data_IF_178358219233
#
_entry.id   IF_178358219233
#
_cell.length_a   1.000
_cell.length_b   1.000
_cell.length_c   1.000
_cell.angle_alpha   90.00
_cell.angle_beta   90.00
_cell.angle_gamma   90.00
#
_symmetry.space_group_name_H-M   'P 1'
#
loop_
_entity.id
_entity.type
_entity.pdbx_description
1 polymer ?
#
# COMPACT_ATOMS: atom_id res chain seq x y z
N UNK A 1 -55.97 10.29 -6.43
CA UNK A 1 -55.52 9.81 -5.64
C UNK A 1 -54.11 8.59 -6.25
N UNK A 2 -52.81 9.41 -6.20
CA UNK A 2 -51.77 8.73 -6.27
C UNK A 2 -50.51 8.74 -5.55
N UNK A 3 -50.71 7.21 -5.02
CA UNK A 3 -49.78 7.63 -4.21
C UNK A 3 -47.93 7.30 -4.61
N UNK A 4 -47.67 8.59 -4.29
CA UNK A 4 -46.09 8.09 -4.63
C UNK A 4 -45.24 7.03 -3.89
N UNK A 5 -44.74 5.97 -4.22
CA UNK A 5 -43.72 4.91 -3.58
C UNK A 5 -42.05 6.03 -3.74
N UNK A 6 -41.88 6.59 -2.21
CA UNK A 6 -40.51 6.90 -2.31
C UNK A 6 -39.66 5.36 -2.10
N UNK A 7 -38.66 5.31 -3.02
CA UNK A 7 -38.26 3.90 -3.13
C UNK A 7 -36.99 4.46 -2.23
N UNK A 8 -37.18 3.74 -1.02
CA UNK A 8 -36.34 4.30 0.14
C UNK A 8 -34.69 3.12 -0.60
N UNK A 9 -33.69 3.72 -1.05
CA UNK A 9 -32.35 2.73 -0.96
C UNK A 9 -31.58 2.41 0.22
N UNK A 10 -32.14 1.51 0.66
CA UNK A 10 -32.02 0.58 1.98
C UNK A 10 -30.01 0.48 1.32
N UNK A 11 -29.03 0.95 1.43
CA UNK A 11 -27.67 0.43 0.96
C UNK A 11 -27.84 -0.54 2.45
N UNK A 12 -27.46 -1.82 2.09
CA UNK A 12 -26.67 -3.15 2.63
C UNK A 12 -25.81 -1.98 3.70
N UNK A 13 -25.84 -2.51 4.94
CA UNK A 13 -24.48 -2.32 5.44
C UNK A 13 -23.24 -2.57 5.26
N UNK A 14 -22.30 -1.39 5.02
CA UNK A 14 -20.72 -2.07 4.91
C UNK A 14 -20.41 -3.23 5.78
N UNK A 15 -19.72 -4.11 5.40
CA UNK A 15 -19.46 -5.27 5.81
C UNK A 15 -18.13 -4.71 7.09
N UNK A 16 -17.48 -3.57 6.77
CA UNK A 16 -16.78 -3.32 8.00
C UNK A 16 -17.59 -2.44 9.75
N UNK A 17 -19.09 -2.43 9.35
CA UNK A 17 -19.79 -2.35 10.73
C UNK A 17 -19.70 -3.51 11.47
N UNK A 18 -19.72 -4.32 11.14
CA UNK A 18 -19.41 -6.22 12.07
C UNK A 18 -18.29 -6.03 12.62
N UNK A 19 -17.43 -4.75 12.52
CA UNK A 19 -16.53 -4.68 13.61
C UNK A 19 -14.92 -5.56 13.57
N UNK A 20 -14.01 -5.19 13.73
CA UNK A 20 -12.96 -6.11 13.59
C UNK A 20 -13.45 -7.66 14.47
N UNK A 21 -12.12 -8.87 13.94
CA UNK A 21 -11.35 -8.35 12.76
C UNK A 21 -11.55 -8.47 11.41
N UNK A 22 -11.16 -7.83 10.82
CA UNK A 22 -11.77 -7.66 9.44
C UNK A 22 -10.80 -8.32 7.77
N UNK A 23 -12.03 -9.32 7.78
CA UNK A 23 -10.91 -10.69 6.40
C UNK A 23 -10.80 -9.76 5.49
N UNK A 24 -9.54 -9.86 4.98
CA UNK A 24 -9.78 -10.09 3.35
C UNK A 24 -9.17 -11.04 2.41
N UNK A 25 -9.70 -11.37 1.53
CA UNK A 25 -8.98 -12.70 0.53
C UNK A 25 -8.77 -11.81 -0.58
N UNK A 26 -7.71 -12.61 -1.55
CA UNK A 26 -7.15 -12.21 -2.50
C UNK A 26 -6.19 -12.56 -3.18
N UNK A 27 -5.31 -12.04 -3.64
CA UNK A 27 -3.95 -12.26 -3.88
C UNK A 27 -3.14 -10.35 -3.64
N UNK A 28 -1.32 -10.70 -3.28
CA UNK A 28 -0.58 -9.92 -3.68
C UNK A 28 0.82 -9.84 -4.25
N UNK A 29 1.45 -8.84 -4.02
CA UNK A 29 3.00 -8.67 -4.43
C UNK A 29 3.75 -8.16 -3.15
N UNK A 30 4.45 -8.81 -2.43
CA UNK A 30 5.28 -7.70 -1.13
C UNK A 30 6.60 -7.68 -1.57
N UNK A 31 7.08 -6.38 -2.18
CA UNK A 31 8.33 -6.29 -2.97
C UNK A 31 9.25 -5.36 -1.84
N UNK A 32 10.19 -6.13 -1.48
CA UNK A 32 11.45 -5.48 -0.53
C UNK A 32 12.67 -4.44 -1.73
N UNK A 33 12.74 -3.40 -0.58
CA UNK A 33 13.45 -2.44 -1.27
C UNK A 33 14.73 -1.88 -0.19
N UNK A 34 15.72 -1.86 -0.91
CA UNK A 34 16.69 -0.88 0.12
C UNK A 34 16.37 0.42 -0.01
N UNK A 35 16.23 0.84 0.52
CA UNK A 35 15.55 2.50 0.84
C UNK A 35 16.75 3.30 1.27
N UNK A 36 17.27 4.52 1.09
CA UNK A 36 18.15 5.21 1.72
C UNK A 36 17.10 5.62 3.28
N UNK A 37 18.50 5.93 4.30
CA UNK A 37 17.77 6.24 5.60
C UNK A 37 17.06 7.69 5.46
N UNK A 38 17.69 8.01 5.15
CA UNK A 38 17.31 9.74 4.96
C UNK A 38 15.73 10.02 4.03
N UNK A 39 15.78 9.14 3.49
CA UNK A 39 14.12 9.70 2.25
C UNK A 39 13.12 8.78 3.57
N UNK A 40 14.00 7.70 3.90
CA UNK A 40 12.97 6.75 5.04
C UNK A 40 12.44 7.69 6.36
N UNK A 41 13.52 8.53 6.60
CA UNK A 41 13.22 8.95 8.13
C UNK A 41 12.12 10.49 7.45
N UNK A 42 12.31 11.06 6.37
CA UNK A 42 11.40 11.93 6.27
C UNK A 42 9.96 11.63 5.98
N UNK A 43 9.66 10.09 5.71
CA UNK A 43 8.36 9.64 5.88
C UNK A 43 7.84 8.99 7.27
N UNK A 44 8.71 8.63 8.36
CA UNK A 44 8.49 8.03 9.62
C UNK A 44 8.41 9.04 11.23
N UNK A 45 7.73 9.04 11.76
CA UNK A 45 7.55 10.23 12.63
C UNK A 45 8.64 9.58 13.35
N UNK A 46 9.28 11.51 14.32
CA UNK A 46 10.30 11.14 14.75
C UNK A 46 10.46 10.67 16.23
N UNK A 47 9.20 10.45 16.58
CA UNK A 47 9.18 9.51 17.50
C UNK A 47 9.23 7.46 17.96
N UNK A 48 9.35 6.86 16.11
CA UNK A 48 9.74 6.16 15.66
C UNK A 48 11.13 5.70 15.84
N UNK A 49 12.03 4.88 16.21
CA UNK A 49 13.56 4.45 15.46
C UNK A 49 13.47 3.35 14.28
N UNK A 50 14.04 4.13 13.59
CA UNK A 50 14.10 3.45 12.14
C UNK A 50 15.25 2.35 12.56
N UNK A 51 14.80 0.95 12.03
CA UNK A 51 15.77 -0.05 11.59
C UNK A 51 16.71 0.52 10.58
N UNK A 52 18.21 0.61 10.57
CA UNK A 52 18.85 0.69 9.80
C UNK A 52 20.32 0.48 10.14
N UNK A 53 20.89 0.02 8.46
CA UNK A 53 22.46 -0.30 8.46
C UNK A 53 23.04 0.47 7.26
N UNK A 54 24.00 0.46 7.51
CA UNK A 54 25.04 1.30 6.49
C UNK A 54 23.99 2.47 5.46
N UNK A 55 23.30 3.33 6.10
CA UNK A 55 22.33 4.34 5.46
C UNK A 55 21.08 4.01 5.16
N UNK A 56 21.00 2.53 4.70
CA UNK A 56 19.95 2.09 4.43
C UNK A 56 18.55 1.36 5.45
N UNK A 57 17.50 1.14 4.74
CA UNK A 57 16.63 0.73 5.86
C UNK A 57 15.83 -0.45 4.61
N UNK A 58 15.19 -1.57 5.19
CA UNK A 58 14.69 -2.35 4.27
C UNK A 58 13.00 -1.91 4.56
N UNK A 59 12.47 -1.12 3.11
CA UNK A 59 11.04 -0.49 2.61
C UNK A 59 10.75 -1.21 1.54
N UNK A 60 9.75 -0.76 1.08
CA UNK A 60 9.08 -1.44 -0.46
C UNK A 60 7.77 -1.02 -0.83
N UNK A 61 7.08 -2.23 -0.87
CA UNK A 61 5.46 -1.32 -1.15
C UNK A 61 4.42 -3.37 -0.94
N UNK A 62 3.57 -3.43 -0.67
CA UNK A 62 2.80 -4.12 -1.03
C UNK A 62 1.64 -3.93 -2.17
N UNK A 63 1.11 -4.55 -3.06
CA UNK A 63 -0.03 -4.48 -3.95
C UNK A 63 -0.48 -5.45 -3.83
N UNK A 64 -1.70 -5.61 -3.67
CA UNK A 64 -3.20 -5.97 -3.06
C UNK A 64 -4.11 -6.39 -3.89
N UNK A 65 -4.79 -6.58 -4.34
CA UNK A 65 -6.41 -7.51 -5.23
C UNK A 65 -7.11 -8.22 -4.20
N UNK A 66 -7.64 -7.80 -3.86
CA UNK A 66 -8.42 -8.56 -2.77
C UNK A 66 -10.28 -8.67 -3.51
N UNK A 67 -10.28 -9.93 -3.62
CA UNK A 67 -11.68 -10.11 -4.27
C UNK A 67 -12.52 -10.43 -3.65
N UNK A 68 -12.70 -10.62 -2.67
CA UNK A 68 -13.48 -10.51 -1.14
C UNK A 68 -12.81 -9.84 0.25
N UNK A 69 -13.78 -8.48 0.66
CA UNK A 69 -13.11 -7.61 1.55
C UNK A 69 -14.51 -7.26 2.50
N UNK A 70 -14.48 -6.38 3.69
CA UNK A 70 -15.94 -5.65 4.02
C UNK A 70 -15.83 -4.41 2.65
N UNK A 71 -15.34 -3.96 2.15
CA UNK A 71 -15.63 -3.27 1.04
C UNK A 71 -15.46 -3.46 -0.10
N UNK A 72 -15.69 -4.82 -0.10
CA UNK A 72 -16.04 -5.62 -1.46
C UNK A 72 -15.03 -5.65 -2.65
N UNK A 73 -14.67 -6.04 -3.77
CA UNK A 73 -13.56 -5.88 -4.62
C UNK A 73 -12.81 -5.14 -4.41
N UNK A 74 -11.41 -4.98 -4.38
CA UNK A 74 -10.64 -3.64 -4.38
C UNK A 74 -9.26 -4.17 -4.45
N UNK A 75 -8.85 -3.13 -5.01
CA UNK A 75 -7.33 -2.41 -5.48
C UNK A 75 -6.18 -1.98 -4.33
N UNK A 76 -5.30 -2.46 -4.14
CA UNK A 76 -4.65 -1.46 -2.63
C UNK A 76 -2.95 -1.65 -3.11
N UNK A 77 -1.90 -0.73 -2.95
CA UNK A 77 -0.81 -0.28 -3.09
C UNK A 77 -0.33 0.66 -1.54
N UNK A 78 0.66 -0.36 -0.53
CA UNK A 78 1.12 0.24 -0.17
C UNK A 78 2.25 0.74 -0.09
N UNK A 79 2.77 1.95 0.16
CA UNK A 79 4.28 2.49 0.36
C UNK A 79 4.49 2.45 1.74
N UNK A 80 5.89 1.41 1.95
CA UNK A 80 6.60 1.41 2.89
C UNK A 80 7.88 1.68 3.33
N UNK A 81 8.25 2.66 3.51
CA UNK A 81 9.48 3.72 3.36
C UNK A 81 10.31 2.95 3.88
N UNK A 82 10.17 2.14 5.55
CA UNK A 82 11.05 1.67 6.52
C UNK A 82 10.22 0.61 7.50
N UNK A 83 11.15 0.21 8.33
CA UNK A 83 10.61 -0.81 9.28
C UNK A 83 11.56 0.25 10.43
N UNK A 84 10.31 0.02 11.40
CA UNK A 84 10.62 0.65 12.95
C UNK A 84 10.99 -0.47 14.03
N UNK A 85 11.44 0.39 14.72
CA UNK A 85 12.18 -0.55 16.22
C UNK A 85 10.60 -0.54 17.11
N UNK A 86 10.48 -1.69 17.51
CA UNK A 86 9.52 -2.20 18.37
C UNK A 86 9.79 -3.28 19.10
N UNK A 87 10.58 -3.15 20.16
CA UNK A 87 10.92 -4.37 21.15
C UNK A 87 10.13 -6.10 21.36
N UNK A 88 10.47 -6.97 21.27
CA UNK A 88 11.46 -7.25 20.59
C UNK A 88 11.63 -7.62 19.28
N UNK A 89 10.68 -6.70 18.49
CA UNK A 89 10.80 -6.97 16.77
C UNK A 89 11.16 -5.95 15.98
N UNK A 90 10.49 -5.50 14.61
CA UNK A 90 10.09 -4.57 14.65
C UNK A 90 8.67 -4.37 13.71
N UNK A 91 8.15 -3.09 13.63
CA UNK A 91 7.14 -3.22 12.84
C UNK A 91 7.24 -2.40 11.61
N UNK A 92 6.09 -2.73 10.36
CA UNK A 92 6.48 -1.67 9.14
C UNK A 92 5.40 -0.32 9.35
N UNK A 93 6.17 0.72 9.17
CA UNK A 93 5.24 1.61 8.81
C UNK A 93 4.92 2.49 7.22
N UNK A 94 3.29 2.73 7.11
CA UNK A 94 3.04 2.78 5.88
C UNK A 94 3.29 4.53 5.76
N UNK A 95 3.67 4.93 4.55
CA UNK A 95 3.48 6.32 4.65
C UNK A 95 2.34 6.97 3.56
N UNK A 96 2.07 5.63 2.23
CA UNK A 96 1.19 6.25 1.63
C UNK A 96 0.26 4.93 1.52
N UNK A 97 -1.17 4.97 1.21
CA UNK A 97 -1.86 4.18 0.97
C UNK A 97 -2.97 4.15 -0.30
N UNK A 98 -3.08 3.70 -1.17
CA UNK A 98 -3.34 3.75 -2.59
C UNK A 98 -4.91 2.91 -2.48
N UNK A 99 -5.89 3.41 -3.01
CA UNK A 99 -7.13 1.82 -2.75
C UNK A 99 -7.97 2.70 -3.48
N UNK A 100 -8.59 2.05 -4.83
CA UNK A 100 -9.94 2.27 -5.75
C UNK A 100 -11.18 2.21 -5.08
N UNK A 101 -11.57 2.16 -3.74
CA UNK A 101 -12.59 1.76 -2.97
C UNK A 101 -12.94 2.92 -1.97
N UNK A 102 -13.31 4.08 -2.01
CA UNK A 102 -13.79 5.20 -1.48
C UNK A 102 -14.04 4.63 -0.17
N UNK A 103 -14.90 3.39 0.29
CA UNK A 103 -15.10 2.74 1.39
C UNK A 103 -14.10 2.57 2.51
N UNK A 104 -12.89 1.87 1.54
CA UNK A 104 -11.74 0.65 1.84
C UNK A 104 -10.86 2.36 2.77
N UNK A 105 -11.06 3.53 1.71
CA UNK A 105 -10.06 4.44 1.83
C UNK A 105 -10.75 5.12 3.35
N UNK A 106 -12.06 5.78 3.44
CA UNK A 106 -12.49 6.36 4.38
C UNK A 106 -12.30 5.34 5.78
N UNK A 107 -12.28 4.05 5.63
CA UNK A 107 -12.22 3.31 7.10
C UNK A 107 -11.09 3.19 7.19
N UNK A 108 -9.93 2.70 6.18
CA UNK A 108 -8.43 2.77 6.50
C UNK A 108 -8.18 4.07 7.45
N UNK A 109 -8.64 5.59 6.84
CA UNK A 109 -8.23 6.45 7.76
C UNK A 109 -8.67 6.30 9.36
N UNK A 110 -9.92 6.34 9.65
CA UNK A 110 -10.78 6.52 10.50
C UNK A 110 -10.14 5.63 11.38
N UNK A 111 -10.54 4.51 11.24
CA UNK A 111 -10.37 2.92 11.72
C UNK A 111 -9.07 2.49 12.43
N UNK A 112 -8.55 2.79 11.20
CA UNK A 112 -7.10 2.19 11.24
C UNK A 112 -5.95 3.69 11.50
N UNK A 113 -6.25 4.18 11.33
CA UNK A 113 -5.43 5.67 10.80
C UNK A 113 -4.02 5.61 9.63
N UNK A 114 -5.01 4.41 8.91
CA UNK A 114 -3.87 4.96 7.96
C UNK A 114 -3.83 6.36 6.93
N UNK A 115 -2.81 6.68 6.18
CA UNK A 115 -2.42 7.53 5.23
C UNK A 115 -3.24 7.21 4.02
N UNK A 116 -4.28 7.07 3.89
CA UNK A 116 -4.85 6.41 2.90
C UNK A 116 -5.75 7.47 2.02
N UNK A 117 -5.26 7.13 0.10
CA UNK A 117 -5.95 8.60 -0.46
C UNK A 117 -6.36 7.46 -1.88
N UNK A 118 -7.70 7.92 -2.27
CA UNK A 118 -8.58 7.26 -3.70
C UNK A 118 -7.62 7.44 -4.47
N UNK A 119 -6.73 5.97 -5.21
CA UNK A 119 -6.11 6.40 -6.96
C UNK A 119 -7.12 5.43 -7.60
N UNK A 120 -6.92 5.39 -8.78
CA UNK A 120 -7.08 4.91 -9.72
C UNK A 120 -6.21 3.45 -10.19
N UNK A 121 -6.14 2.43 -10.64
CA UNK A 121 -5.38 1.09 -11.13
C UNK A 121 -5.89 1.17 -12.25
N UNK A 122 -4.98 1.07 -13.37
CA UNK A 122 -5.65 1.13 -15.20
C UNK A 122 -4.46 -0.12 -15.13
N UNK A 123 -5.23 -1.58 -15.14
CA UNK A 123 -4.68 -2.22 -15.62
C UNK A 123 -4.54 -2.88 -17.23
N UNK A 124 -3.33 -2.88 -17.77
CA UNK A 124 -3.07 -3.18 -19.21
C UNK A 124 -2.47 -4.12 -19.39
N UNK A 125 -2.87 -5.32 -20.21
CA UNK A 125 -2.02 -6.74 -20.91
C UNK A 125 -0.88 -6.41 -22.43
N UNK A 126 -0.44 -6.06 -21.83
CA UNK A 126 0.36 -5.61 -23.03
C UNK A 126 0.62 -7.12 -24.00
N UNK A 127 -0.21 -7.41 -24.53
CA UNK A 127 0.29 -8.61 -25.54
C UNK A 127 1.04 -7.72 -26.35
N UNK A 128 1.93 -8.47 -26.98
CA UNK A 128 2.96 -8.02 -27.93
C UNK A 128 2.79 -7.18 -28.47
N UNK A 129 3.29 -5.73 -28.86
CA UNK A 129 2.46 -5.00 -30.45
C UNK A 129 3.65 -5.91 -31.13
N UNK A 130 2.45 -6.49 -32.18
CA UNK A 130 2.26 -6.66 -33.72
C UNK A 130 3.44 -6.23 -34.78
N UNK A 131 4.60 -6.45 -34.39
CA UNK A 131 5.49 -6.20 -35.34
C UNK A 131 5.03 -6.26 -36.89
N UNK A 132 5.60 -4.81 -37.57
CA UNK A 132 4.86 -5.18 -39.29
C UNK A 132 5.86 -6.08 -39.46
N UNK A 133 4.78 -6.97 -40.43
CA UNK A 133 5.36 -8.54 -40.93
C UNK A 133 6.45 -7.98 -41.89
N UNK A 134 7.24 -8.59 -41.59
CA UNK A 134 8.69 -8.89 -42.51
C UNK A 134 8.68 -10.06 -42.94
N UNK A 135 8.34 -10.15 -43.85
CA UNK A 135 8.22 -11.76 -44.34
C UNK A 135 9.71 -12.17 -45.46
N UNK A 136 10.68 -12.75 -44.00
CA UNK A 136 11.76 -13.25 -44.21
C UNK A 136 11.21 -14.86 -43.67
N UNK A 137 10.98 -15.62 -44.27
CA UNK A 137 12.02 -17.26 -44.33
C UNK A 137 13.21 -17.52 -43.56
N UNK A 138 13.33 -17.84 -42.12
CA UNK A 138 13.71 -18.28 -41.70
C UNK A 138 13.62 -18.90 -40.27
N UNK A 139 13.78 -20.29 -39.98
CA UNK A 139 13.41 -21.03 -39.11
C UNK A 139 14.49 -21.13 -37.92
N UNK A 140 14.33 -19.84 -37.02
CA UNK A 140 14.94 -19.49 -35.72
C UNK A 140 13.65 -19.78 -34.56
N UNK A 141 13.93 -20.88 -33.86
CA UNK A 141 13.05 -20.60 -32.57
C UNK A 141 13.49 -19.30 -31.54
N UNK A 142 12.29 -18.61 -31.83
CA UNK A 142 11.79 -17.04 -31.22
C UNK A 142 10.97 -17.57 -29.90
N UNK A 143 11.67 -17.44 -28.83
CA UNK A 143 10.82 -17.24 -27.76
C UNK A 143 9.54 -16.26 -27.96
N UNK A 144 8.42 -17.02 -27.39
CA UNK A 144 6.98 -16.44 -27.42
C UNK A 144 7.63 -15.03 -26.68
N UNK A 145 7.21 -13.71 -27.30
CA UNK A 145 7.05 -12.25 -26.11
C UNK A 145 6.64 -12.92 -24.78
N UNK A 146 7.09 -12.32 -24.11
CA UNK A 146 6.18 -12.80 -22.70
C UNK A 146 5.09 -11.48 -22.35
N UNK A 147 4.30 -11.79 -22.35
CA UNK A 147 2.94 -11.15 -21.75
C UNK A 147 3.32 -10.40 -20.64
N UNK A 148 3.56 -9.00 -20.81
CA UNK A 148 3.68 -8.23 -19.25
C UNK A 148 2.31 -7.83 -18.75
N UNK A 149 1.63 -7.71 -17.81
CA UNK A 149 0.93 -6.69 -17.17
C UNK A 149 1.28 -6.06 -16.51
N UNK A 150 0.98 -4.31 -17.24
CA UNK A 150 1.22 -3.29 -16.45
C UNK A 150 0.04 -2.96 -16.07
N UNK A 151 0.23 -2.08 -14.27
CA UNK A 151 -0.82 -1.14 -13.70
C UNK A 151 0.04 0.20 -13.75
N UNK A 152 -1.33 0.62 -14.35
CA UNK A 152 -0.64 2.68 -13.58
C UNK A 152 -1.82 3.19 -12.58
N UNK A 153 -0.94 3.63 -11.68
CA UNK A 153 -1.49 3.97 -10.52
C UNK A 153 -1.45 5.35 -10.21
N UNK A 154 -2.62 6.27 -10.22
CA UNK A 154 -3.36 7.41 -10.47
C UNK A 154 -3.73 8.02 -9.01
N UNK A 155 -3.37 8.69 -7.97
CA UNK A 155 -3.41 9.28 -7.00
C UNK A 155 -4.38 10.33 -7.18
N UNK A 156 -6.30 10.04 -6.74
CA UNK A 156 -7.40 11.51 -6.50
C UNK A 156 -7.13 12.40 -5.82
N UNK A 157 -6.37 13.72 -6.39
CA UNK A 157 -6.70 14.62 -4.90
C UNK A 157 -7.68 15.88 -5.90
N UNK A 158 -8.89 15.91 -4.81
CA UNK A 158 -10.27 16.99 -5.59
C UNK A 158 -10.09 16.31 -7.11
N UNK A 159 -10.24 17.12 -7.60
CA UNK A 159 -10.85 17.18 -9.44
C UNK A 159 -9.96 17.01 -10.14
N UNK A 160 -8.29 16.61 -9.59
CA UNK A 160 -7.48 16.37 -10.33
C UNK A 160 -6.56 14.51 -10.52
N UNK A 161 -6.14 14.67 -10.86
CA UNK A 161 -5.15 13.07 -11.00
C UNK A 161 -4.08 13.35 -11.34
N UNK A 162 -3.28 13.03 -10.39
CA UNK A 162 -1.47 13.03 -9.74
C UNK A 162 -1.43 11.59 -10.35
N UNK A 163 -0.34 11.48 -11.10
CA UNK A 163 0.46 10.10 -11.53
C UNK A 163 1.72 9.87 -10.27
N UNK A 164 1.34 8.43 -10.09
CA UNK A 164 2.21 7.44 -9.04
C UNK A 164 3.37 7.10 -9.94
N UNK A 165 3.06 5.83 -10.73
CA UNK A 165 3.79 5.70 -11.02
C UNK A 165 3.04 4.12 -11.74
N UNK A 166 3.50 3.33 -12.57
CA UNK A 166 3.52 2.27 -14.11
C UNK A 166 4.93 1.08 -12.63
N UNK A 167 3.49 -0.01 -12.69
CA UNK A 167 4.25 -1.11 -12.14
C UNK A 167 4.24 -2.29 -13.52
N UNK A 168 4.94 -2.71 -13.97
CA UNK A 168 5.09 -3.28 -14.85
C UNK A 168 5.14 -5.07 -14.09
N UNK A 169 4.35 -6.05 -13.75
CA UNK A 169 4.63 -7.27 -13.40
C UNK A 169 5.40 -8.08 -14.39
N UNK A 170 6.12 -8.83 -13.58
CA UNK A 170 6.65 -10.20 -14.63
C UNK A 170 5.58 -11.17 -14.72
N UNK A 171 5.47 -11.22 -15.51
CA UNK A 171 4.79 -12.82 -16.18
C UNK A 171 5.08 -13.99 -15.26
N UNK A 172 3.93 -14.33 -15.10
CA UNK A 172 3.95 -15.51 -14.28
C UNK A 172 4.07 -16.57 -15.02
N UNK A 173 5.33 -17.05 -15.77
CA UNK A 173 5.78 -18.31 -16.09
C UNK A 173 5.09 -19.32 -15.63
N UNK A 174 4.13 -19.80 -16.49
CA UNK A 174 3.34 -20.87 -16.39
C UNK A 174 3.37 -22.16 -15.80
N UNK A 175 4.28 -21.86 -14.84
CA UNK A 175 4.73 -22.29 -13.24
C UNK A 175 3.65 -22.54 -12.55
N UNK A 176 3.07 -23.47 -12.54
CA UNK A 176 1.21 -24.08 -11.82
C UNK A 176 2.02 -23.92 -10.28
N UNK A 177 2.87 -24.42 -10.04
CA UNK A 177 3.50 -24.56 -8.33
C UNK A 177 3.39 -23.53 -7.65
N UNK A 178 2.15 -23.57 -7.60
CA UNK A 178 1.74 -23.38 -5.67
C UNK A 178 2.99 -22.97 -4.63
N UNK A 179 3.76 -22.05 -4.34
CA UNK A 179 4.51 -22.29 -2.79
C UNK A 179 4.07 -22.94 -1.57
N UNK A 180 4.67 -22.81 -0.29
CA UNK A 180 4.10 -23.46 0.81
C UNK A 180 3.69 -22.51 1.55
N UNK A 181 2.32 -23.34 2.08
CA UNK A 181 1.42 -22.86 3.18
C UNK A 181 2.34 -22.19 4.06
N UNK A 182 1.96 -20.12 4.22
CA UNK A 182 2.64 -19.78 5.50
C UNK A 182 2.16 -19.11 5.98
N UNK A 183 1.71 -19.02 7.45
CA UNK A 183 0.69 -18.23 8.29
C UNK A 183 1.76 -17.31 9.29
N UNK A 184 1.31 -16.12 9.12
CA UNK A 184 2.42 -15.15 9.73
C UNK A 184 1.93 -13.81 10.12
N UNK A 185 2.22 -12.85 10.92
CA UNK A 185 1.79 -11.89 11.79
C UNK A 185 2.95 -10.71 11.02
N UNK A 186 1.94 -9.65 11.19
CA UNK A 186 2.39 -8.35 10.10
C UNK A 186 1.95 -7.45 11.21
N UNK A 187 3.36 -7.25 12.36
CA UNK A 187 2.77 -5.72 12.84
C UNK A 187 3.44 -4.51 12.17
N UNK A 188 2.60 -3.52 12.74
CA UNK A 188 2.66 -2.35 12.19
C UNK A 188 2.15 -1.08 12.85
N UNK A 189 2.33 0.14 12.93
CA UNK A 189 2.21 1.11 13.29
C UNK A 189 1.59 1.59 12.39
N UNK A 190 0.29 2.85 12.97
CA UNK A 190 -0.61 3.99 11.88
C UNK A 190 -0.69 4.84 12.94
N UNK A 191 -1.72 5.83 12.03
CA UNK A 191 -2.04 6.88 13.18
C UNK A 191 -0.97 8.21 12.65
N UNK A 192 -0.77 9.21 13.93
CA UNK A 192 -0.40 10.31 13.54
C UNK A 192 -0.69 11.05 11.57
N UNK A 193 -1.77 11.01 11.31
CA UNK A 193 -2.40 11.71 10.53
C UNK A 193 -3.08 12.63 10.62
N UNK A 194 -3.62 13.51 9.81
CA UNK A 194 -4.54 14.43 9.92
C UNK A 194 -6.30 14.16 10.56
N UNK A 195 -6.26 12.53 10.28
CA UNK A 195 -7.57 11.60 10.34
C UNK A 195 -7.38 11.00 11.51
N UNK A 196 -6.40 10.47 11.98
CA UNK A 196 -6.36 10.28 13.55
C UNK A 196 -5.06 10.38 14.12
N UNK A 197 -4.56 11.27 14.92
CA UNK A 197 -3.64 12.09 15.39
C UNK A 197 -2.66 11.22 16.42
N UNK A 198 -3.33 10.00 16.56
CA UNK A 198 -3.05 8.85 17.96
C UNK A 198 -1.84 8.22 17.42
N UNK A 199 -0.78 7.72 18.15
CA UNK A 199 0.25 6.45 17.73
C UNK A 199 -0.43 5.20 17.87
N UNK A 200 -1.17 4.65 16.38
CA UNK A 200 -2.13 2.79 17.11
C UNK A 200 -0.67 2.15 16.26
N UNK A 201 -1.23 0.77 17.14
CA UNK A 201 -0.35 -0.57 16.51
C UNK A 201 -1.36 -0.95 16.05
N UNK A 202 -1.15 -2.04 15.32
CA UNK A 202 -2.28 -3.19 14.38
C UNK A 202 -1.30 -4.35 14.31
N UNK A 203 -2.25 -5.65 14.03
CA UNK A 203 -1.44 -6.48 13.28
C UNK A 203 -2.30 -7.11 12.16
N UNK A 204 -1.88 -7.69 11.30
CA UNK A 204 -2.04 -8.44 10.63
C UNK A 204 -1.61 -9.80 10.37
N UNK A 205 -2.95 -10.84 10.76
CA UNK A 205 -2.90 -12.41 10.45
C UNK A 205 -2.57 -12.80 9.06
N UNK A 206 -1.58 -13.24 8.26
CA UNK A 206 -1.45 -13.51 7.01
C UNK A 206 -1.55 -14.93 6.93
N UNK A 207 -2.36 -15.73 6.40
CA UNK A 207 -2.30 -17.19 5.98
C UNK A 207 -2.75 -17.12 4.26
N UNK A 208 -1.18 -17.78 3.90
CA UNK A 208 -1.34 -18.08 1.98
C UNK A 208 -0.20 -18.71 1.28
N UNK A 209 -0.06 -19.07 0.30
CA UNK A 209 0.77 -20.15 -0.31
C UNK A 209 2.05 -18.66 -0.71
N UNK A 210 3.19 -18.66 -0.44
CA UNK A 210 4.06 -17.81 -0.92
C UNK A 210 5.45 -18.21 -1.90
N UNK A 211 5.52 -17.70 -2.91
CA UNK A 211 6.52 -18.26 -3.53
C UNK A 211 7.55 -16.82 -3.88
N UNK A 212 8.90 -16.88 -4.35
CA UNK A 212 9.63 -15.77 -4.66
C UNK A 212 9.74 -15.12 -6.33
N UNK A 213 9.40 -14.41 -6.56
CA UNK A 213 9.31 -14.34 -8.24
C UNK A 213 10.16 -13.47 -8.59
N UNK A 214 10.20 -12.52 -9.80
CA UNK A 214 11.18 -11.70 -10.21
C UNK A 214 10.32 -10.37 -9.86
N UNK A 215 11.36 -9.71 -9.43
CA UNK A 215 10.66 -7.90 -9.12
C UNK A 215 9.93 -7.33 -10.25
N UNK A 216 8.88 -6.90 -9.53
CA UNK A 216 8.29 -5.76 -10.36
C UNK A 216 8.91 -4.56 -10.88
N UNK A 217 8.68 -4.34 -12.34
CA UNK A 217 9.63 -3.02 -12.47
C UNK A 217 8.66 -1.94 -12.22
N UNK A 218 9.24 -0.86 -11.72
CA UNK A 218 8.61 0.65 -11.48
C UNK A 218 8.87 1.43 -12.01
N UNK A 219 8.48 2.43 -12.47
CA UNK A 219 8.53 3.22 -13.42
C UNK A 219 8.04 4.76 -12.93
N UNK A 220 8.85 5.80 -13.40
CA UNK A 220 8.06 6.95 -13.70
C UNK A 220 7.20 7.53 -14.98
N UNK A 221 6.09 8.28 -15.26
CA UNK A 221 6.03 8.28 -16.90
C UNK A 221 6.82 8.56 -17.92
N UNK A 222 6.34 8.31 -18.99
CA UNK A 222 7.63 8.67 -20.09
C UNK A 222 7.07 9.78 -20.27
N UNK A 223 7.73 10.85 -20.59
CA UNK A 223 7.36 12.01 -21.21
C UNK A 223 6.72 12.20 -22.40
N UNK A 224 6.53 11.50 -23.05
CA UNK A 224 5.74 11.25 -24.08
C UNK A 224 4.33 11.21 -23.94
N UNK A 225 3.89 11.00 -22.95
CA UNK A 225 2.44 10.64 -22.45
C UNK A 225 2.16 12.38 -21.74
N UNK A 226 2.90 13.29 -21.62
CA UNK A 226 2.36 14.37 -21.30
C UNK A 226 1.66 15.84 -21.97
N UNK A 227 2.10 14.77 -23.82
CA UNK A 227 1.40 15.46 -24.77
C UNK A 227 -0.03 15.64 -25.20
N UNK A 228 -0.88 14.42 -24.81
CA UNK A 228 -2.28 14.46 -25.04
C UNK A 228 -3.24 15.10 -24.11
N UNK A 229 -2.90 15.94 -23.02
CA UNK A 229 -3.62 16.64 -22.36
C UNK A 229 -3.10 18.46 -22.38
N UNK A 230 -3.79 19.25 -23.45
CA UNK A 230 -3.48 20.20 -23.87
C UNK A 230 -3.51 21.41 -22.79
N UNK A 231 -3.94 21.37 -21.50
CA UNK A 231 -4.45 22.35 -21.01
C UNK A 231 -3.50 22.16 -19.65
N UNK A 232 -2.45 22.26 -19.62
CA UNK A 232 -1.27 22.42 -18.83
C UNK A 232 -1.03 24.19 -18.37
N UNK A 233 -2.08 25.19 -18.45
CA UNK A 233 -1.75 26.36 -18.65
C UNK A 233 -0.64 26.84 -17.58
N UNK A 234 0.26 27.26 -17.48
CA UNK A 234 1.27 28.26 -16.95
C UNK A 234 0.98 28.76 -15.21
N UNK A 235 1.20 28.40 -14.26
CA UNK A 235 0.78 27.96 -12.57
C UNK A 235 1.65 29.54 -12.44
N UNK A 236 0.46 30.88 -12.74
CA UNK A 236 1.26 31.56 -11.80
C UNK A 236 1.36 31.21 -10.47
N UNK A 237 2.61 31.83 -9.49
CA UNK A 237 3.41 31.89 -8.48
C UNK A 237 2.33 32.72 -7.61
N UNK A 238 1.39 32.01 -6.90
CA UNK A 238 0.27 31.93 -6.09
C UNK A 238 0.75 32.09 -4.85
N UNK A 239 0.73 32.53 -3.79
CA UNK A 239 1.04 32.22 -2.45
C UNK A 239 0.64 30.92 -2.18
N UNK A 240 1.42 29.81 -2.29
CA UNK A 240 0.80 28.56 -2.03
C UNK A 240 0.56 28.03 -0.29
N UNK A 241 -0.07 27.71 0.07
CA UNK A 241 -0.14 27.11 1.34
C UNK A 241 0.30 26.20 1.28
N UNK A 242 0.97 26.05 3.01
CA UNK A 242 2.08 25.15 3.45
C UNK A 242 2.15 24.08 3.38
N UNK A 243 0.31 23.66 3.80
CA UNK A 243 0.24 22.15 3.57
C UNK A 243 -0.11 21.93 2.18
N UNK A 244 -0.11 22.13 0.87
CA UNK A 244 0.08 21.80 -0.25
C UNK A 244 1.51 21.20 -0.62
N UNK A 245 2.69 22.47 -0.40
CA UNK A 245 3.94 21.81 -0.24
C UNK A 245 4.02 20.53 0.57
N UNK A 246 3.40 20.38 1.63
CA UNK A 246 3.83 19.76 2.48
C UNK A 246 3.49 17.82 1.54
N UNK A 247 2.63 17.95 1.16
CA UNK A 247 1.78 17.14 0.87
C UNK A 247 2.19 16.39 -0.49
N UNK A 248 2.72 17.36 -1.15
CA UNK A 248 3.23 17.27 -2.47
C UNK A 248 5.06 16.51 -2.29
N UNK A 249 5.58 17.20 -1.74
CA UNK A 249 6.95 16.40 -1.34
C UNK A 249 6.99 15.61 -0.31
N UNK A 250 6.03 14.47 0.50
CA UNK A 250 5.83 13.44 1.24
C UNK A 250 5.40 12.14 -0.23
N UNK A 251 4.32 12.58 -0.84
CA UNK A 251 4.20 11.83 -1.84
C UNK A 251 5.26 11.65 -3.26
N UNK A 252 6.29 13.03 -3.08
CA UNK A 252 7.47 12.91 -4.50
C UNK A 252 8.87 11.53 -3.45
N UNK A 253 8.63 11.66 -2.38
CA UNK A 253 9.68 10.57 -1.09
C UNK A 253 9.01 9.18 -1.38
N UNK A 254 7.57 9.67 -1.52
CA UNK A 254 6.71 7.81 -1.37
C UNK A 254 7.03 7.13 -2.67
N UNK A 255 7.51 7.96 -3.88
CA UNK A 255 7.89 7.31 -5.18
C UNK A 255 8.94 7.53 -5.19
N UNK A 256 9.95 8.25 -4.62
CA UNK A 256 11.24 8.02 -4.58
C UNK A 256 11.60 6.08 -3.42
N UNK A 257 10.43 5.86 -2.79
CA UNK A 257 10.50 4.29 -1.96
C UNK A 257 10.81 3.73 -2.54
N UNK A 258 9.76 4.07 -3.59
CA UNK A 258 8.79 2.66 -5.11
C UNK A 258 9.74 2.84 -5.99
N UNK A 259 10.97 3.34 -6.48
CA UNK A 259 11.99 3.48 -6.70
C UNK A 259 13.29 2.50 -6.78
N UNK A 260 13.48 2.83 -5.23
CA UNK A 260 14.26 2.26 -4.54
C UNK A 260 14.61 0.46 -4.91
N UNK A 261 15.82 0.64 -4.52
CA UNK A 261 16.38 -0.93 -5.90
C UNK A 261 15.19 -2.16 -4.81
N UNK A 262 14.96 -2.61 -5.63
CA UNK A 262 14.41 -3.77 -5.49
C UNK A 262 14.83 -5.33 -4.49
N UNK A 263 14.87 -5.79 -3.81
CA UNK A 263 16.06 -6.96 -3.17
C UNK A 263 15.06 -8.34 -3.29
N UNK A 264 13.97 -8.52 -2.89
CA UNK A 264 12.68 -9.51 -3.10
C UNK A 264 11.66 -9.35 -3.52
N UNK A 265 11.05 -9.76 -3.62
CA UNK A 265 9.69 -10.12 -4.48
C UNK A 265 8.87 -10.97 -4.09
N UNK A 266 7.69 -11.56 -3.26
CA UNK A 266 7.16 -12.55 -3.16
C UNK A 266 5.87 -12.20 -3.49
N UNK A 267 5.26 -13.08 -4.01
CA UNK A 267 3.52 -13.43 -4.54
C UNK A 267 3.17 -14.26 -3.25
N UNK A 268 2.01 -13.45 -2.83
CA UNK A 268 1.40 -13.99 -2.17
C UNK A 268 0.05 -14.43 -2.99
N UNK A 269 -0.81 -16.04 -3.03
CA UNK A 269 -1.87 -16.25 -3.38
C UNK A 269 -2.67 -16.95 -2.50
N UNK A 270 -4.10 -17.05 -2.60
CA UNK A 270 -5.03 -17.73 -2.16
C UNK A 270 -4.93 -16.73 -0.68
N UNK A 271 -4.31 -15.60 -0.34
CA UNK A 271 -4.01 -14.79 0.58
C UNK A 271 -5.79 -15.05 1.19
N UNK A 272 -5.39 -14.62 2.99
CA UNK A 272 -6.47 -14.53 3.84
C UNK A 272 -5.56 -13.49 5.09
N UNK A 273 -5.67 -12.38 4.76
CA UNK A 273 -5.77 -11.47 5.62
C UNK A 273 -6.77 -11.15 6.87
N UNK A 274 -6.32 -11.16 7.95
CA UNK A 274 -6.93 -10.71 9.30
C UNK A 274 -6.61 -9.24 9.61
N UNK A 275 -7.06 -8.74 9.83
CA UNK A 275 -6.81 -6.83 10.33
C UNK A 275 -7.52 -6.77 11.81
N UNK A 276 -6.43 -7.11 13.13
CA UNK A 276 -7.07 -6.60 14.40
C UNK A 276 -7.42 -5.55 14.68
N UNK A 277 -8.07 -5.04 15.10
CA UNK A 277 -8.22 -3.35 16.24
C UNK A 277 -7.14 -2.88 16.44
N UNK A 278 -7.03 -1.37 15.88
CA UNK A 278 -5.42 -0.85 16.44
C UNK A 278 -5.78 -0.48 17.82
N UNK A 279 -4.66 -0.71 18.32
CA UNK A 279 -4.45 -0.33 19.58
C UNK A 279 -3.84 1.17 19.79
N UNK A 280 -4.50 1.92 21.02
CA UNK A 280 -3.67 3.21 21.21
C UNK A 280 -1.87 3.02 22.25
N UNK A 281 -1.17 3.15 21.29
CA UNK A 281 0.49 2.75 21.85
C UNK A 281 0.56 3.80 23.08
N UNK A 282 0.15 5.15 23.43
CA UNK A 282 0.05 6.11 24.20
C UNK A 282 -0.48 5.02 25.93
N UNK A 283 -1.64 4.64 25.50
CA UNK A 283 -2.43 4.19 26.85
C UNK A 283 -1.54 3.23 27.28
N UNK A 284 -0.75 2.16 26.36
CA UNK A 284 -0.33 0.80 27.09
C UNK A 284 1.09 1.03 27.75
N UNK A 285 1.69 2.02 27.41
CA UNK A 285 2.74 2.82 28.42
C UNK A 285 2.19 3.06 29.84
N UNK A 286 0.83 3.86 29.78
CA UNK A 286 0.31 4.25 31.26
C UNK A 286 0.33 2.51 32.34
N UNK A 287 -0.36 2.05 31.39
CA UNK A 287 -0.95 0.65 32.17
C UNK A 287 0.31 -0.25 32.83
N UNK A 288 1.37 -0.09 31.92
CA UNK A 288 2.52 -0.72 32.43
C UNK A 288 2.77 -0.06 33.43
N UNK A 289 2.74 1.46 33.14
CA UNK A 289 3.63 2.07 34.63
C UNK A 289 2.69 2.05 35.83
N UNK A 290 1.47 1.86 35.53
CA UNK A 290 0.49 1.90 36.86
C UNK A 290 0.69 0.03 37.52
N UNK A 291 1.17 -0.97 36.98
CA UNK A 291 0.77 -2.16 36.98
C UNK A 291 2.79 -2.16 38.05
N UNK A 292 3.47 -1.35 37.60
CA UNK A 292 4.98 -1.57 38.11
C UNK A 292 4.84 -0.77 39.52
N UNK A 293 4.02 0.20 39.70
CA UNK A 293 3.88 0.83 40.85
C UNK A 293 3.27 0.53 41.68
N UNK A 294 1.81 -0.72 41.54
CA UNK A 294 1.21 -1.24 42.29
C UNK A 294 2.08 -2.19 42.74
N UNK A 295 3.04 -2.94 42.02
CA UNK A 295 4.11 -4.16 42.50
C UNK A 295 4.90 -3.59 43.47
N UNK A 296 5.33 -2.55 43.40
CA UNK A 296 6.71 -1.48 44.48
C UNK A 296 5.73 -1.65 45.94
N UNK A 297 4.48 -0.88 46.29
CA UNK A 297 4.19 -1.19 46.61
C UNK A 297 3.17 -2.10 47.76
N UNK A 298 3.66 -3.44 47.47
CA UNK A 298 2.92 -4.47 48.35
C UNK A 298 4.40 -4.91 48.42
N UNK A 299 5.67 -4.23 48.41
CA UNK A 299 6.79 -5.11 48.83
C UNK A 299 7.45 -4.44 50.41
N UNK A 300 6.75 -3.15 51.01
CA UNK A 300 7.11 -2.45 52.02
C UNK A 300 5.64 -2.82 53.08
N UNK A 301 5.62 -3.97 53.26
CA UNK A 301 4.85 -4.27 54.93
C UNK A 301 5.51 -5.69 55.60
#
# INVERSE_FOLDING_TARGET
MGESGTISNSSSPSGYALGPPWLFRGRALYQLHLVKADIARALIPKELKLVEAFGYTLGGLFLAHYDDSPAGEFDELVVIPGIVWNPPTSCAWASRVLVNSHEACRHGRKEIGLPSQVAIFSKRDTAASEQPLCKCRTSSIHPKPKEQSEIQVLEMEDSSQIFICNISLPFAAGDNRMGPQIRISLPSFSGQTIYNPRLLKYSCQVDCRVRAVEAAKISRPRTTQLNEFPNATEVKKINFDDRLTTENEERERSIEVLLSKPILALEFSLLKMQVEAPTDVTTQSRSKKNQVVDLRTCEVK
#
